data_IF_195442528005
#
_entry.id   IF_195442528005
#
_cell.length_a   1.000
_cell.length_b   1.000
_cell.length_c   1.000
_cell.angle_alpha   90.00
_cell.angle_beta   90.00
_cell.angle_gamma   90.00
#
_symmetry.space_group_name_H-M   'P 1'
#
loop_
_entity.id
_entity.type
_entity.pdbx_description
1 polymer ?
#
# COMPACT_ATOMS: atom_id res chain seq x y z
N UNK A 1 0.60 18.87 15.69
CA UNK A 1 1.55 17.59 15.19
C UNK A 1 2.07 17.38 13.49
N UNK A 2 3.18 17.70 12.97
CA UNK A 2 3.20 18.01 11.32
C UNK A 2 4.03 16.55 11.34
N UNK A 3 3.35 15.92 10.69
CA UNK A 3 3.49 14.24 10.11
C UNK A 3 4.49 14.74 8.93
N UNK A 4 5.75 13.93 9.49
CA UNK A 4 6.83 13.71 8.57
C UNK A 4 6.44 12.31 7.54
N UNK A 5 6.97 12.92 5.90
CA UNK A 5 6.86 12.02 5.47
C UNK A 5 8.23 11.70 4.77
N UNK A 6 8.32 10.53 4.43
CA UNK A 6 9.62 9.61 3.51
C UNK A 6 9.03 10.10 2.02
N UNK A 7 10.06 10.22 1.19
CA UNK A 7 10.00 10.54 -0.46
C UNK A 7 10.75 9.56 -0.86
N UNK A 8 9.53 8.49 -2.05
CA UNK A 8 10.35 7.28 -3.09
C UNK A 8 10.04 8.07 -4.24
N UNK A 9 11.49 8.72 -5.26
CA UNK A 9 11.13 8.87 -6.31
C UNK A 9 11.19 7.70 -7.37
N UNK A 10 9.90 7.67 -8.34
CA UNK A 10 10.13 6.66 -9.31
C UNK A 10 9.98 7.41 -10.74
N UNK A 11 11.13 7.07 -11.60
CA UNK A 11 10.74 7.78 -12.89
C UNK A 11 9.79 6.44 -13.87
N UNK A 12 9.03 7.30 -14.60
CA UNK A 12 7.72 6.86 -15.17
C UNK A 12 8.21 7.20 -16.62
N UNK A 13 9.47 6.67 -17.24
CA UNK A 13 10.01 6.75 -18.67
C UNK A 13 9.60 5.47 -19.30
N UNK A 14 8.69 4.51 -18.96
CA UNK A 14 8.42 3.30 -19.50
C UNK A 14 6.99 2.97 -18.45
N UNK A 15 5.96 2.25 -19.14
CA UNK A 15 4.72 1.96 -18.80
C UNK A 15 5.10 0.85 -17.64
N UNK A 16 6.15 0.30 -17.52
CA UNK A 16 6.22 -0.02 -16.14
C UNK A 16 6.62 0.52 -14.68
N UNK A 17 6.92 1.66 -14.89
CA UNK A 17 6.78 2.99 -13.79
C UNK A 17 5.18 3.25 -12.87
N UNK A 18 4.13 3.62 -14.05
CA UNK A 18 2.67 3.46 -13.61
C UNK A 18 2.20 2.06 -13.10
N UNK A 19 2.72 0.98 -13.38
CA UNK A 19 2.29 -0.14 -12.63
C UNK A 19 3.00 -0.29 -11.46
N UNK A 20 3.83 -0.28 -11.38
CA UNK A 20 4.20 -0.24 -9.82
C UNK A 20 3.71 1.06 -9.34
N UNK A 21 3.45 2.02 -9.28
CA UNK A 21 2.59 2.93 -8.50
C UNK A 21 1.30 2.61 -7.98
N UNK A 22 0.36 1.97 -9.27
CA UNK A 22 -0.89 1.30 -8.83
C UNK A 22 -0.74 0.44 -8.43
N UNK A 23 -0.03 -0.83 -8.54
CA UNK A 23 0.60 -1.58 -7.26
C UNK A 23 0.51 -1.93 -5.93
N UNK A 24 1.38 -0.98 -5.52
CA UNK A 24 1.84 -0.13 -4.55
C UNK A 24 0.75 0.24 -3.76
N UNK A 25 -0.31 1.31 -4.67
CA UNK A 25 -1.49 1.99 -4.14
C UNK A 25 -2.83 1.10 -3.57
N UNK A 26 -2.30 0.07 -4.38
CA UNK A 26 -3.88 -0.76 -4.10
C UNK A 26 -3.55 -1.89 -3.00
N UNK A 27 -2.31 -2.18 -3.29
CA UNK A 27 -1.82 -3.42 -1.81
C UNK A 27 -1.81 -2.57 -0.61
N UNK A 28 -1.55 -1.40 -0.45
CA UNK A 28 -2.00 -0.41 0.66
C UNK A 28 -3.43 -0.43 0.98
N UNK A 29 -4.17 -0.29 0.22
CA UNK A 29 -5.23 0.17 0.20
C UNK A 29 -6.42 -1.19 0.47
N UNK A 30 -6.24 -2.52 -0.30
CA UNK A 30 -6.39 -3.96 0.28
C UNK A 30 -5.69 -4.25 1.75
N UNK A 31 -4.70 -3.54 2.03
CA UNK A 31 -4.51 -4.39 3.09
C UNK A 31 -5.20 -3.33 4.50
N UNK A 32 -5.47 -2.27 4.13
CA UNK A 32 -6.38 -1.05 5.00
C UNK A 32 -7.73 -2.08 4.92
N UNK A 33 -8.33 -2.24 4.02
CA UNK A 33 -9.77 -2.94 4.30
C UNK A 33 -9.53 -4.44 4.36
N UNK A 34 -8.87 -4.94 4.74
CA UNK A 34 -8.46 -6.58 5.56
C UNK A 34 -8.40 -5.52 6.66
N UNK A 35 -7.44 -4.86 7.43
CA UNK A 35 -7.27 -4.74 8.69
C UNK A 35 -8.66 -4.07 9.18
N UNK A 36 -9.46 -3.35 8.62
CA UNK A 36 -10.49 -2.80 9.11
C UNK A 36 -11.47 -3.92 9.09
N UNK A 37 -11.72 -4.82 8.13
CA UNK A 37 -12.45 -5.88 8.35
C UNK A 37 -12.37 -6.46 9.19
N UNK A 38 -11.10 -7.07 9.68
CA UNK A 38 -10.79 -7.95 10.72
C UNK A 38 -10.47 -6.93 12.25
N UNK A 39 -10.63 -6.04 12.36
CA UNK A 39 -10.76 -5.23 13.82
C UNK A 39 -12.08 -5.58 14.05
N UNK A 40 -13.09 -4.90 13.18
CA UNK A 40 -14.87 -5.51 13.43
C UNK A 40 -15.09 -6.95 13.88
N UNK A 41 -14.36 -7.59 12.98
CA UNK A 41 -14.60 -9.13 13.56
C UNK A 41 -13.89 -9.32 15.01
N UNK A 42 -12.77 -8.55 15.58
CA UNK A 42 -12.19 -8.67 16.63
C UNK A 42 -13.48 -7.89 17.78
N UNK A 43 -13.94 -7.20 17.13
CA UNK A 43 -14.87 -5.92 18.10
C UNK A 43 -16.25 -6.95 18.65
N UNK A 44 -16.86 -7.63 17.33
CA UNK A 44 -17.87 -8.55 17.30
C UNK A 44 -17.70 -10.16 18.28
N UNK A 45 -16.38 -10.40 18.25
CA UNK A 45 -16.33 -12.06 18.78
C UNK A 45 -15.46 -11.59 20.53
N UNK A 46 -15.58 -12.74 20.77
CA UNK A 46 -14.98 -12.80 21.89
C UNK A 46 -13.62 -12.79 22.51
N UNK A 47 -13.19 -11.63 21.61
CA UNK A 47 -11.66 -11.25 22.16
C UNK A 47 -11.64 -10.20 23.57
N UNK A 48 -10.34 -10.65 24.48
CA UNK A 48 -10.93 -9.63 25.44
C UNK A 48 -10.66 -8.57 25.28
N UNK A 49 -10.65 -7.87 26.13
CA UNK A 49 -10.97 -6.47 26.81
C UNK A 49 -9.88 -5.87 25.72
N UNK A 50 -8.57 -6.03 26.74
CA UNK A 50 -7.16 -5.26 25.85
C UNK A 50 -6.96 -5.46 24.36
N UNK A 51 -7.01 -6.78 24.10
CA UNK A 51 -7.34 -6.84 22.20
C UNK A 51 -7.74 -6.19 21.76
N UNK A 52 -9.63 -5.76 22.46
CA UNK A 52 -10.15 -4.85 21.65
C UNK A 52 -10.22 -3.62 21.68
N UNK A 53 -9.23 -3.22 22.57
CA UNK A 53 -8.77 -1.87 22.51
C UNK A 53 -7.46 -1.57 21.85
N UNK A 54 -6.70 -2.28 21.77
CA UNK A 54 -5.42 -2.75 20.80
C UNK A 54 -5.62 -2.66 19.39
N UNK A 55 -6.72 -3.39 19.29
CA UNK A 55 -7.15 -3.64 18.00
C UNK A 55 -7.71 -1.96 17.22
N UNK A 56 -8.42 -1.76 17.86
CA UNK A 56 -8.85 -0.10 17.48
C UNK A 56 -7.58 1.04 17.82
N UNK A 57 -6.49 1.29 18.07
CA UNK A 57 -5.38 1.87 17.75
C UNK A 57 -4.56 1.65 16.58
N UNK A 58 -4.87 0.21 16.28
CA UNK A 58 -3.43 -0.08 15.60
C UNK A 58 -3.85 0.57 13.79
N UNK A 59 -3.05 1.03 12.97
CA UNK A 59 -3.35 1.84 11.45
C UNK A 59 -1.77 1.23 10.89
N UNK A 60 -2.56 0.98 9.73
CA UNK A 60 -1.73 1.44 8.25
C UNK A 60 -1.31 2.65 8.09
N UNK A 61 -0.14 3.20 7.64
CA UNK A 61 0.52 4.58 7.47
C UNK A 61 -0.54 4.67 6.27
N UNK A 62 -0.77 6.00 6.15
CA UNK A 62 -1.05 6.35 4.71
C UNK A 62 0.12 6.38 4.19
N UNK A 63 -0.10 6.19 2.52
CA UNK A 63 0.46 6.23 1.42
C UNK A 63 -0.01 6.61 0.18
N UNK A 64 0.53 7.60 -0.70
CA UNK A 64 0.04 8.34 -1.33
C UNK A 64 0.78 8.99 -3.15
N UNK A 65 0.77 8.67 -3.43
CA UNK A 65 1.30 9.23 -5.12
C UNK A 65 1.01 10.52 -5.28
N UNK A 66 2.28 11.18 -5.14
CA UNK A 66 2.50 12.87 -5.56
C UNK A 66 3.19 12.62 -6.78
N UNK A 67 2.64 13.86 -7.59
CA UNK A 67 2.73 13.94 -9.39
C UNK A 67 4.04 15.49 -9.25
N UNK A 68 5.24 15.82 -9.47
CA UNK A 68 5.33 16.89 -9.85
C UNK A 68 5.54 17.06 -10.93
N UNK A 69 4.69 18.27 -10.67
CA UNK A 69 4.30 19.04 -11.80
C UNK A 69 4.67 20.88 -11.44
N UNK A 70 5.81 20.62 -11.42
CA UNK A 70 6.26 22.31 -10.50
C UNK A 70 7.99 22.51 -11.26
N UNK A 71 7.97 22.07 -12.56
CA UNK A 71 9.24 22.65 -13.25
C UNK A 71 8.46 23.10 -14.77
N UNK A 72 8.06 23.77 -15.42
CA UNK A 72 7.49 24.08 -17.52
C UNK A 72 8.83 23.56 -17.86
N UNK A 73 9.23 22.73 -17.80
CA UNK A 73 10.82 22.02 -18.75
C UNK A 73 10.48 20.92 -18.99
N UNK A 74 10.04 20.69 -20.25
CA UNK A 74 9.79 18.93 -21.09
C UNK A 74 11.09 18.30 -20.70
N UNK A 75 11.01 17.80 -20.40
CA UNK A 75 12.10 16.56 -20.28
C UNK A 75 13.09 16.31 -21.43
N UNK A 76 14.13 16.70 -21.51
CA UNK A 76 15.25 16.03 -22.39
C UNK A 76 15.55 14.42 -22.80
N UNK A 77 15.22 14.37 -24.01
CA UNK A 77 15.82 12.58 -23.99
C UNK A 77 17.06 12.50 -24.29
N UNK A 78 17.74 13.44 -23.75
CA UNK A 78 19.12 13.43 -23.15
C UNK A 78 19.32 13.15 -21.37
N UNK A 79 20.00 12.15 -20.87
CA UNK A 79 20.06 11.59 -19.45
C UNK A 79 21.06 12.78 -18.78
N UNK A 80 21.87 13.29 -19.38
CA UNK A 80 23.51 13.99 -19.31
C UNK A 80 22.65 15.58 -18.96
N UNK A 81 21.59 16.09 -19.07
CA UNK A 81 21.33 17.26 -19.07
C UNK A 81 21.26 18.42 -17.49
N UNK A 82 22.39 18.88 -17.72
CA UNK A 82 22.44 19.77 -15.86
C UNK A 82 21.20 20.20 -15.38
N UNK A 83 20.79 19.72 -14.17
CA UNK A 83 19.24 20.40 -13.31
C UNK A 83 18.38 20.06 -13.70
N UNK A 84 18.34 19.06 -14.85
CA UNK A 84 17.15 17.85 -15.58
C UNK A 84 16.52 17.15 -14.10
N UNK A 85 17.46 16.98 -13.00
CA UNK A 85 16.79 16.03 -11.95
C UNK A 85 16.95 16.73 -10.62
N UNK A 86 17.24 18.44 -10.67
CA UNK A 86 17.10 19.41 -9.28
C UNK A 86 16.01 19.14 -8.60
N UNK A 87 15.41 18.21 -8.14
CA UNK A 87 14.29 18.20 -7.48
C UNK A 87 13.97 19.13 -6.40
N UNK A 88 14.75 20.33 -6.01
CA UNK A 88 14.22 21.51 -5.12
C UNK A 88 14.17 22.21 -5.11
N UNK A 89 12.91 22.90 -4.59
CA UNK A 89 11.77 23.98 -4.88
C UNK A 89 13.02 25.30 -4.27
N UNK A 90 14.23 25.52 -5.16
CA UNK A 90 15.16 26.69 -5.29
C UNK A 90 14.16 28.27 -5.27
N UNK A 91 13.89 27.92 -3.83
CA UNK A 91 12.87 29.78 -3.47
C UNK A 91 14.07 30.78 -3.55
N UNK A 92 14.38 30.91 -5.02
CA UNK A 92 15.23 31.87 -5.36
C UNK A 92 14.54 33.64 -4.96
N UNK A 93 15.21 34.05 -4.28
CA UNK A 93 14.76 35.66 -4.17
C UNK A 93 15.07 35.97 -5.36
N UNK A 94 13.66 36.45 -5.33
CA UNK A 94 13.28 37.16 -7.18
C UNK A 94 14.12 38.66 -6.97
N UNK A 95 15.48 38.25 -7.40
CA UNK A 95 15.46 39.77 -8.08
C UNK A 95 15.55 39.75 -9.56
N UNK A 96 14.58 40.62 -10.24
CA UNK A 96 13.84 40.82 -11.61
C UNK A 96 14.99 40.66 -12.54
N UNK A 97 15.41 40.58 -13.85
CA UNK A 97 15.16 41.39 -14.87
C UNK A 97 14.08 40.94 -16.14
N UNK A 98 14.00 41.96 -17.06
CA UNK A 98 12.70 41.66 -17.54
C UNK A 98 13.19 40.31 -19.03
N UNK A 99 12.07 40.08 -19.40
CA UNK A 99 11.92 38.82 -20.24
C UNK A 99 11.03 38.19 -19.87
N UNK A 100 10.49 38.05 -19.40
CA UNK A 100 8.78 37.61 -19.24
C UNK A 100 8.01 36.71 -21.03
N UNK A 101 8.72 35.37 -21.26
CA UNK A 101 8.48 35.16 -22.41
C UNK A 101 6.80 33.89 -21.53
N UNK A 102 5.70 34.74 -22.04
CA UNK A 102 4.48 33.79 -21.77
C UNK A 102 4.58 32.68 -21.46
N UNK A 103 4.95 31.70 -20.65
CA UNK A 103 5.65 30.22 -21.41
C UNK A 103 3.57 29.82 -21.16
N UNK A 104 2.99 29.65 -22.47
CA UNK A 104 1.76 29.12 -22.39
C UNK A 104 1.30 27.79 -21.96
N UNK A 105 0.16 27.64 -21.12
CA UNK A 105 -0.01 26.05 -20.47
C UNK A 105 0.36 25.42 -21.34
N UNK A 106 1.44 24.39 -21.28
CA UNK A 106 1.58 23.30 -21.89
C UNK A 106 0.25 22.40 -21.68
N UNK A 107 -0.40 21.46 -22.99
CA UNK A 107 -1.39 20.87 -22.40
C UNK A 107 -1.11 19.51 -21.52
N UNK A 108 -1.36 19.47 -20.39
CA UNK A 108 -0.66 18.47 -19.80
C UNK A 108 -0.74 17.01 -20.56
N UNK A 109 0.45 16.48 -20.73
CA UNK A 109 1.13 15.32 -20.68
C UNK A 109 0.09 14.27 -20.24
N UNK A 110 -0.63 13.13 -21.18
CA UNK A 110 -1.48 11.98 -20.75
C UNK A 110 -1.24 11.21 -19.26
N UNK A 111 0.24 11.49 -18.91
CA UNK A 111 1.03 10.43 -18.31
C UNK A 111 1.90 11.28 -17.71
N UNK A 112 2.15 11.36 -16.11
CA UNK A 112 3.26 12.55 -15.37
C UNK A 112 4.92 11.65 -15.72
N UNK A 113 5.32 12.37 -16.41
CA UNK A 113 7.09 11.99 -15.84
C UNK A 113 7.80 10.97 -14.86
N UNK A 114 7.05 11.84 -13.67
CA UNK A 114 7.41 11.51 -12.54
C UNK A 114 6.24 11.09 -11.69
N UNK A 115 6.52 10.03 -10.38
CA UNK A 115 5.46 9.71 -9.37
C UNK A 115 6.71 9.68 -8.11
N UNK A 116 6.45 10.38 -7.13
CA UNK A 116 6.19 10.12 -5.97
C UNK A 116 5.51 9.74 -5.13
N UNK A 117 6.27 8.35 -4.37
CA UNK A 117 5.53 7.29 -3.13
C UNK A 117 6.02 8.78 -1.54
N UNK A 118 4.65 9.10 -1.58
CA UNK A 118 4.68 9.79 0.16
C UNK A 118 4.22 8.67 0.95
N UNK A 119 4.92 8.29 2.40
CA UNK A 119 4.81 7.48 3.19
C UNK A 119 4.84 8.39 4.34
N UNK A 120 4.35 8.10 5.34
CA UNK A 120 4.43 8.62 6.58
C UNK A 120 5.88 8.02 7.28
N UNK A 121 6.35 8.85 8.08
CA UNK A 121 7.69 8.23 8.37
C UNK A 121 7.44 7.32 9.85
N UNK A 122 7.66 6.49 10.18
CA UNK A 122 7.83 5.58 11.30
C UNK A 122 8.86 5.38 11.93
N UNK A 123 9.03 6.34 12.72
CA UNK A 123 10.28 6.23 13.82
C UNK A 123 10.72 4.88 14.52
N UNK A 124 11.65 4.04 14.99
CA UNK A 124 11.80 2.49 15.56
C UNK A 124 11.21 1.62 14.69
N UNK A 125 11.31 1.79 13.40
CA UNK A 125 10.28 0.58 12.66
C UNK A 125 11.10 -0.51 12.41
N UNK A 126 10.22 -1.71 13.26
CA UNK A 126 11.32 -2.48 12.96
C UNK A 126 10.22 -3.95 12.25
N UNK A 127 10.87 -4.94 11.54
CA UNK A 127 10.19 -6.12 11.45
C UNK A 127 9.29 -6.64 12.41
N UNK A 128 8.20 -6.62 12.10
CA UNK A 128 7.02 -7.76 13.28
C UNK A 128 6.80 -9.15 12.22
N UNK A 129 6.45 -10.28 12.60
CA UNK A 129 6.16 -11.45 12.33
C UNK A 129 6.97 -11.85 10.77
N UNK A 130 8.72 -11.75 11.18
CA UNK A 130 9.24 -12.04 9.97
C UNK A 130 9.02 -13.94 9.07
N UNK A 131 8.37 -13.62 7.98
CA UNK A 131 8.39 -15.28 7.15
C UNK A 131 9.44 -15.92 7.26
N UNK A 132 10.41 -15.33 7.21
CA UNK A 132 11.85 -16.06 7.30
C UNK A 132 12.20 -16.46 8.56
N UNK A 133 11.81 -16.08 9.74
CA UNK A 133 11.65 -16.94 11.06
C UNK A 133 11.71 -18.30 11.06
N UNK A 134 12.62 -18.87 11.66
CA UNK A 134 12.39 -20.53 11.55
C UNK A 134 11.98 -21.03 12.47
N UNK A 135 12.12 -20.01 13.82
CA UNK A 135 11.81 -20.65 15.01
C UNK A 135 10.39 -19.47 15.34
N UNK A 136 9.53 -19.44 14.34
CA UNK A 136 8.27 -18.77 14.58
C UNK A 136 7.54 -18.96 15.30
N UNK A 137 7.55 -19.31 16.33
CA UNK A 137 6.34 -20.10 17.72
C UNK A 137 5.93 -19.40 18.66
N UNK A 138 4.35 -18.96 17.82
CA UNK A 138 3.83 -17.59 19.16
C UNK A 138 3.62 -18.75 19.77
N UNK A 139 2.44 -18.25 21.26
CA UNK A 139 2.05 -18.83 22.54
C UNK A 139 0.82 -17.83 22.71
N UNK A 140 0.18 -18.39 23.21
CA UNK A 140 -1.17 -17.15 24.42
C UNK A 140 -0.84 -16.30 24.81
N UNK A 141 0.82 -16.39 25.28
CA UNK A 141 1.44 -15.14 25.83
C UNK A 141 2.35 -14.29 25.21
N UNK A 142 2.59 -14.42 23.63
CA UNK A 142 3.38 -13.79 22.88
C UNK A 142 2.74 -12.38 23.32
N UNK A 143 3.61 -11.35 22.59
CA UNK A 143 3.38 -9.88 22.45
C UNK A 143 1.54 -9.87 21.73
N UNK A 144 0.67 -8.83 22.71
CA UNK A 144 -0.35 -8.29 21.79
C UNK A 144 -0.47 -8.39 20.30
N UNK A 145 0.69 -7.50 19.14
CA UNK A 145 0.96 -7.04 18.27
C UNK A 145 1.34 -8.44 17.61
N UNK A 146 2.11 -9.25 17.89
CA UNK A 146 2.43 -10.74 17.16
C UNK A 146 0.93 -11.53 17.16
N UNK A 147 0.33 -11.70 18.58
CA UNK A 147 -0.66 -12.27 18.57
C UNK A 147 -2.23 -12.08 17.18
N UNK A 148 -2.02 -10.92 16.96
CA UNK A 148 -3.19 -9.83 16.31
C UNK A 148 -2.83 -10.31 15.24
N UNK A 149 -1.25 -9.77 14.46
CA UNK A 149 -1.05 -9.83 12.94
C UNK A 149 -0.95 -11.52 12.64
N UNK A 150 -0.72 -12.75 13.86
CA UNK A 150 -0.87 -13.85 13.48
C UNK A 150 -1.99 -14.17 13.09
N UNK A 151 -2.94 -13.87 13.64
CA UNK A 151 -4.55 -14.04 13.46
C UNK A 151 -5.16 -13.22 12.28
N UNK A 152 -4.69 -12.10 12.06
CA UNK A 152 -5.04 -11.70 11.05
C UNK A 152 -4.40 -12.10 9.36
N UNK A 153 -3.47 -12.53 9.68
CA UNK A 153 -2.84 -13.70 8.34
C UNK A 153 -3.94 -15.03 8.46
N UNK A 154 -4.41 -15.65 9.85
CA UNK A 154 -5.08 -16.34 9.38
C UNK A 154 -6.40 -16.37 8.80
N UNK A 155 -7.45 -14.99 9.26
CA UNK A 155 -8.36 -14.61 9.09
C UNK A 155 -8.40 -14.48 7.95
N UNK A 156 -7.70 -13.52 6.85
CA UNK A 156 -7.21 -13.25 5.86
C UNK A 156 -7.51 -14.41 5.04
N UNK A 157 -6.49 -15.50 4.78
CA UNK A 157 -6.55 -16.67 4.44
C UNK A 157 -7.89 -17.45 4.81
N UNK A 158 -8.60 -17.61 5.47
CA UNK A 158 -9.59 -18.01 5.55
C UNK A 158 -11.06 -17.20 5.22
N UNK A 159 -10.94 -16.13 5.13
CA UNK A 159 -11.58 -15.11 4.48
C UNK A 159 -11.88 -15.49 2.89
N UNK A 160 -10.53 -15.43 2.22
CA UNK A 160 -10.37 -15.58 0.88
C UNK A 160 -10.21 -17.20 0.12
N UNK A 161 -10.91 -17.87 1.62
CA UNK A 161 -10.82 -19.80 0.38
C UNK A 161 -9.17 -19.58 0.28
N UNK A 162 -8.33 -19.89 1.23
CA UNK A 162 -6.88 -20.37 0.94
C UNK A 162 -6.97 -19.48 -0.51
N UNK A 163 -7.09 -18.84 -0.88
CA UNK A 163 -6.13 -17.42 -2.07
C UNK A 163 -4.87 -16.94 -1.56
N UNK A 164 -5.22 -16.20 -0.57
CA UNK A 164 -4.14 -14.99 -0.34
C UNK A 164 -4.05 -15.00 1.29
N UNK A 165 -3.03 -14.44 1.77
CA UNK A 165 -2.04 -13.90 2.91
C UNK A 165 -1.78 -12.63 3.17
N UNK A 166 -1.56 -12.06 3.93
CA UNK A 166 -0.85 -10.81 4.38
C UNK A 166 0.50 -11.25 5.16
N UNK A 167 1.39 -10.83 4.93
CA UNK A 167 3.14 -10.46 5.25
C UNK A 167 3.98 -9.42 5.42
N UNK A 168 5.01 -10.13 5.78
CA UNK A 168 6.37 -8.62 5.68
C UNK A 168 6.10 -7.42 6.91
N UNK A 169 5.36 -7.68 7.97
CA UNK A 169 4.66 -6.99 8.52
C UNK A 169 5.73 -5.86 8.66
N UNK A 170 5.96 -4.24 8.35
CA UNK A 170 6.71 -3.58 9.30
C UNK A 170 6.37 -2.89 10.48
N UNK A 171 6.90 -1.98 11.10
CA UNK A 171 5.55 -1.05 11.72
C UNK A 171 6.82 -0.95 13.09
N UNK A 172 6.28 0.12 14.27
CA UNK A 172 6.15 0.41 15.42
C UNK A 172 5.15 0.68 15.80
N UNK A 173 4.30 0.02 16.74
CA UNK A 173 2.77 0.01 16.54
C UNK A 173 2.58 1.06 18.10
N UNK A 174 1.17 1.57 17.41
CA UNK A 174 0.45 1.34 17.18
C UNK A 174 0.39 1.66 15.28
N UNK A 175 1.65 1.75 14.50
CA UNK A 175 1.71 2.23 13.16
C UNK A 175 2.18 1.12 12.54
N UNK A 176 1.93 0.34 11.43
CA UNK A 176 2.38 -0.54 10.61
C UNK A 176 2.18 -0.12 9.23
N UNK A 177 3.61 -0.69 8.62
CA UNK A 177 3.74 -0.45 7.04
C UNK A 177 4.58 -1.51 6.00
N UNK A 178 4.46 -1.32 4.79
CA UNK A 178 5.25 -2.24 4.27
C UNK A 178 4.82 -3.66 3.98
N UNK A 179 3.44 -3.87 4.38
CA UNK A 179 2.35 -4.76 4.31
C UNK A 179 2.93 -5.59 2.97
N UNK A 180 2.95 -6.84 3.07
CA UNK A 180 2.73 -7.53 1.47
C UNK A 180 1.65 -8.57 1.28
N UNK A 181 0.95 -8.44 0.33
CA UNK A 181 0.00 -9.90 -0.04
C UNK A 181 0.64 -10.78 -0.73
N UNK A 182 0.65 -12.37 -0.09
CA UNK A 182 0.56 -13.12 -1.03
C UNK A 182 -0.47 -13.77 -1.72
N UNK A 183 -0.47 -13.85 -2.73
CA UNK A 183 -1.87 -14.50 -3.70
C UNK A 183 -1.59 -15.40 -4.21
N UNK A 184 -1.98 -16.81 -4.30
CA UNK A 184 -1.74 -17.84 -5.69
C UNK A 184 -2.67 -17.27 -6.72
N UNK A 185 -3.36 -16.56 -6.65
CA UNK A 185 -3.81 -16.14 -8.14
C UNK A 185 -2.84 -15.62 -8.96
N UNK A 186 -2.74 -16.78 -10.05
CA UNK A 186 -1.49 -16.49 -11.01
C UNK A 186 -1.95 -14.53 -12.33
N UNK A 187 -2.66 -14.35 -11.96
CA UNK A 187 -2.87 -13.03 -12.60
C UNK A 187 -2.86 -11.84 -11.94
N UNK A 188 -2.80 -12.07 -10.46
CA UNK A 188 -2.60 -11.26 -9.51
C UNK A 188 -1.45 -10.38 -9.74
N UNK A 189 -1.10 -9.84 -9.31
CA UNK A 189 0.35 -8.68 -9.86
C UNK A 189 0.76 -8.31 -8.52
N UNK A 190 0.27 -8.95 -7.06
CA UNK A 190 0.66 -8.02 -5.86
C UNK A 190 2.35 -8.47 -5.60
N UNK A 191 2.66 -10.10 -5.92
CA UNK A 191 4.23 -10.28 -5.71
C UNK A 191 4.32 -11.22 -6.66
N UNK A 192 5.78 -11.81 -7.01
CA UNK A 192 6.29 -13.35 -8.00
C UNK A 192 5.82 -14.38 -7.61
N UNK A 193 4.76 -15.53 -8.43
CA UNK A 193 4.33 -16.23 -8.43
C UNK A 193 5.31 -17.38 -8.08
N UNK A 194 6.20 -17.21 -8.46
CA UNK A 194 7.15 -18.68 -7.34
C UNK A 194 7.18 -19.11 -6.48
N UNK A 195 7.36 -17.82 -5.57
CA UNK A 195 7.66 -17.77 -4.15
C UNK A 195 6.18 -17.60 -3.19
N UNK A 196 5.11 -17.72 -3.92
CA UNK A 196 3.44 -17.56 -3.24
C UNK A 196 3.05 -18.67 -2.76
N UNK A 197 3.36 -19.84 -3.22
CA UNK A 197 3.41 -21.52 -2.90
C UNK A 197 3.74 -21.72 -2.01
N UNK A 198 5.52 -21.43 -2.06
CA UNK A 198 6.25 -21.70 -0.61
C UNK A 198 6.24 -20.84 0.52
N UNK A 199 5.67 -19.58 0.71
CA UNK A 199 5.30 -18.89 1.62
C UNK A 199 3.81 -19.36 2.15
N UNK A 200 3.02 -19.76 2.00
CA UNK A 200 1.70 -20.25 1.79
C UNK A 200 2.00 -21.48 2.85
N UNK A 201 2.75 -22.46 2.20
CA UNK A 201 2.63 -23.64 2.62
C UNK A 201 3.93 -23.45 3.95
N UNK A 202 4.46 -23.27 3.89
CA UNK A 202 5.45 -22.52 5.26
C UNK A 202 4.42 -22.11 6.13
N UNK A 203 4.21 -20.83 5.83
CA UNK A 203 2.76 -20.29 6.78
C UNK A 203 1.95 -21.20 7.21
N UNK A 204 1.43 -22.05 6.71
CA UNK A 204 0.31 -23.51 7.57
C UNK A 204 1.11 -24.20 8.22
N UNK A 205 2.43 -24.79 7.98
CA UNK A 205 3.01 -25.60 8.41
C UNK A 205 3.37 -24.94 9.81
N UNK A 206 3.86 -23.86 9.90
CA UNK A 206 4.23 -22.40 11.15
C UNK A 206 3.19 -22.51 11.97
N UNK A 207 2.14 -21.82 11.62
CA UNK A 207 1.00 -21.63 12.63
C UNK A 207 0.22 -22.20 13.65
N UNK A 208 0.15 -21.90 14.36
CA UNK A 208 -0.81 -22.56 15.55
C UNK A 208 -1.88 -21.60 15.79
N UNK A 209 -3.03 -22.14 15.79
CA UNK A 209 -4.39 -21.39 16.34
C UNK A 209 -3.90 -20.67 18.08
N UNK A 210 -3.57 -19.54 18.00
CA UNK A 210 -3.90 -19.03 19.42
C UNK A 210 -5.21 -18.34 20.09
N UNK A 211 -4.97 -17.85 20.99
CA UNK A 211 -6.32 -17.57 21.52
C UNK A 211 -7.10 -16.42 21.00
N UNK A 212 -6.68 -15.71 20.13
CA UNK A 212 -7.34 -14.85 19.23
C UNK A 212 -8.22 -15.57 18.28
N UNK A 213 -7.36 -16.55 17.16
CA UNK A 213 -8.22 -17.42 16.15
C UNK A 213 -9.15 -18.03 16.91
N UNK A 214 -8.86 -18.97 18.31
CA UNK A 214 -9.78 -19.14 19.01
C UNK A 214 -11.31 -18.54 19.13
N UNK A 215 -11.13 -17.18 19.93
CA UNK A 215 -12.07 -16.58 20.22
C UNK A 215 -12.53 -15.98 18.69
N UNK A 216 -12.06 -15.73 17.17
CA UNK A 216 -12.90 -15.35 16.32
C UNK A 216 -13.36 -16.75 15.79
N UNK A 217 -13.48 -18.07 16.77
CA UNK A 217 -14.10 -19.18 15.64
C UNK A 217 -13.40 -19.52 14.15
N UNK A 218 -12.39 -19.15 14.18
CA UNK A 218 -11.53 -19.84 13.16
C UNK A 218 -11.25 -21.43 12.93
N UNK A 219 -11.63 -21.98 12.12
CA UNK A 219 -11.06 -23.50 11.56
C UNK A 219 -9.57 -23.76 12.02
N UNK A 220 -9.15 -24.61 12.10
CA UNK A 220 -8.17 -25.54 12.48
C UNK A 220 -7.33 -24.92 11.55
N UNK A 221 -6.27 -23.88 11.02
CA UNK A 221 -5.65 -23.62 10.19
C UNK A 221 -5.25 -25.24 9.03
N UNK A 222 -5.68 -25.19 7.96
CA UNK A 222 -5.26 -26.18 6.73
C UNK A 222 -5.30 -25.84 5.64
N UNK A 223 -4.37 -26.39 4.81
CA UNK A 223 -4.06 -26.01 3.55
C UNK A 223 -6.02 -26.13 2.67
N UNK A 224 -6.31 -25.30 1.90
CA UNK A 224 -7.83 -25.53 1.50
C UNK A 224 -7.53 -25.18 -0.13
N UNK A 225 -7.77 -26.05 -1.17
CA UNK A 225 -7.38 -26.27 -2.24
C UNK A 225 -8.07 -25.11 -2.89
N UNK A 226 -7.31 -24.83 -3.42
CA UNK A 226 -7.62 -23.75 -4.48
C UNK A 226 -7.31 -23.73 -5.72
N UNK A 227 -8.32 -23.60 -6.42
CA UNK A 227 -8.22 -23.36 -8.09
C UNK A 227 -8.62 -22.51 -8.86
N UNK A 228 -7.77 -21.70 -10.01
CA UNK A 228 -8.16 -20.87 -10.47
C UNK A 228 -9.74 -21.58 -11.42
N UNK A 229 -10.79 -20.75 -10.14
CA UNK A 229 -12.29 -21.63 -11.21
C UNK A 229 -12.31 -20.89 -12.16
N UNK A 230 -12.10 -22.29 -13.92
CA UNK A 230 -13.09 -22.04 -14.76
C UNK A 230 -14.44 -21.77 -14.00
N UNK A 231 -14.92 -21.00 -14.35
CA UNK A 231 -16.71 -20.10 -14.38
C UNK A 231 -17.41 -21.25 -14.00
N UNK A 232 -17.89 -21.54 -12.40
CA UNK A 232 -19.12 -22.01 -12.01
C UNK A 232 -19.39 -20.94 -11.25
N UNK A 233 -21.02 -20.75 -11.44
CA UNK A 233 -21.64 -20.20 -10.46
C UNK A 233 -21.78 -21.09 -8.75
N UNK A 234 -20.78 -20.17 -7.66
CA UNK A 234 -21.44 -20.61 -6.43
C UNK A 234 -21.48 -18.99 -5.65
N UNK A 235 -22.85 -18.62 -4.85
CA UNK A 235 -22.88 -18.09 -4.12
C UNK A 235 -21.78 -17.30 -3.14
N UNK A 236 -20.79 -16.75 -3.15
CA UNK A 236 -20.04 -15.67 -2.35
C UNK A 236 -18.88 -15.19 -2.89
N UNK A 237 -19.60 -13.84 -3.24
CA UNK A 237 -18.78 -13.01 -4.53
C UNK A 237 -18.46 -11.50 -3.56
N UNK A 238 -16.87 -11.31 -2.66
CA UNK A 238 -16.16 -10.41 -3.14
C UNK A 238 -16.18 -10.51 -4.24
N UNK A 239 -16.91 -9.41 -4.90
CA UNK A 239 -16.81 -8.79 -6.50
C UNK A 239 -14.66 -7.98 -6.62
N UNK A 240 -13.95 -9.14 -6.74
CA UNK A 240 -12.81 -8.95 -7.23
C UNK A 240 -12.44 -9.33 -8.15
N UNK A 241 -12.59 -8.69 -9.69
CA UNK A 241 -12.35 -9.70 -11.32
C UNK A 241 -10.66 -8.68 -11.23
N UNK A 242 -9.89 -9.79 -11.19
CA UNK A 242 -8.82 -9.27 -12.01
C UNK A 242 -8.21 -9.85 -12.90
N UNK A 243 -8.50 -8.45 -14.28
CA UNK A 243 -7.97 -8.21 -15.23
C UNK A 243 -6.62 -7.61 -14.87
N UNK A 244 -5.60 -8.15 -16.14
CA UNK A 244 -4.18 -6.99 -16.37
C UNK A 244 -4.59 -5.48 -16.05
N UNK A 245 -3.94 -4.97 -15.07
CA UNK A 245 -4.45 -3.23 -14.84
C UNK A 245 -3.53 -3.06 -16.13
N UNK A 246 -4.10 -2.45 -17.14
CA UNK A 246 -4.02 -1.45 -17.92
C UNK A 246 -4.42 -0.35 -16.83
N UNK A 247 -3.48 1.25 -16.73
CA UNK A 247 -4.08 2.18 -16.66
C UNK A 247 -5.65 2.33 -16.97
N UNK A 248 -6.41 2.00 -15.77
CA UNK A 248 -7.79 1.94 -15.91
C UNK A 248 -8.61 3.56 -15.64
N UNK A 249 -9.87 4.36 -16.39
CA UNK A 249 -9.97 5.59 -16.07
C UNK A 249 -10.21 5.54 -14.91
N UNK A 250 -10.45 4.68 -13.84
CA UNK A 250 -10.66 5.37 -12.59
C UNK A 250 -9.27 5.51 -11.59
N UNK A 251 -8.06 4.74 -12.12
CA UNK A 251 -7.17 5.16 -11.64
C UNK A 251 -6.54 6.88 -12.17
N UNK A 252 -6.66 6.97 -13.50
CA UNK A 252 -6.56 8.17 -13.99
C UNK A 252 -7.79 9.46 -13.52
N UNK A 253 -8.89 8.77 -12.87
CA UNK A 253 -9.68 9.80 -12.09
C UNK A 253 -9.23 9.93 -10.95
N UNK A 254 -8.54 8.97 -10.36
CA UNK A 254 -7.64 9.05 -8.56
C UNK A 254 -6.73 10.19 -8.87
N UNK A 255 -5.75 10.05 -9.88
CA UNK A 255 -4.56 10.93 -10.39
C UNK A 255 -5.14 12.18 -10.57
N UNK A 256 -6.07 12.20 -11.27
CA UNK A 256 -6.80 13.88 -11.48
C UNK A 256 -7.10 14.64 -10.57
N UNK A 257 -7.68 13.73 -9.39
CA UNK A 257 -8.06 14.45 -8.07
C UNK A 257 -6.90 14.76 -7.42
N UNK A 258 -5.75 14.08 -7.39
CA UNK A 258 -4.15 14.64 -6.79
C UNK A 258 -3.97 15.49 -7.36
N UNK A 259 -4.40 15.79 -8.86
CA UNK A 259 -3.91 17.18 -9.63
C UNK A 259 -4.75 18.22 -9.32
N UNK A 260 -6.25 18.13 -9.03
CA UNK A 260 -7.08 18.90 -8.61
C UNK A 260 -6.71 19.77 -7.50
N UNK A 261 -6.40 18.92 -6.02
CA UNK A 261 -5.50 19.15 -5.12
C UNK A 261 -4.46 19.90 -5.21
N UNK A 262 -3.77 19.69 -5.98
CA UNK A 262 -2.51 20.19 -6.41
C UNK A 262 -2.65 21.72 -6.71
N UNK A 263 -3.54 22.06 -8.12
CA UNK A 263 -3.84 23.03 -8.99
C UNK A 263 -4.47 24.26 -7.66
N UNK A 264 -5.54 24.10 -6.49
CA UNK A 264 -6.15 24.34 -5.71
C UNK A 264 -5.14 25.01 -4.54
N UNK A 265 -4.17 24.32 -3.98
CA UNK A 265 -3.07 24.70 -3.38
C UNK A 265 -2.00 25.58 -3.85
N UNK A 266 -1.47 25.56 -5.22
CA UNK A 266 -0.80 26.23 -6.05
C UNK A 266 -2.29 28.26 -6.43
N UNK A 267 -3.34 27.63 -6.32
CA UNK A 267 -4.38 29.16 -5.92
C UNK A 267 -4.14 29.63 -4.90
N UNK A 268 -3.97 29.12 -4.01
CA UNK A 268 -4.35 29.93 -2.36
C UNK A 268 -3.00 29.97 -2.33
N UNK A 269 -2.05 29.43 -2.46
CA UNK A 269 -0.06 30.02 -2.23
C UNK A 269 -0.43 31.40 -3.14
N UNK A 270 -1.00 31.48 -3.86
CA UNK A 270 -0.65 32.63 -5.27
C UNK A 270 -1.60 33.75 -5.05
N UNK A 271 -2.87 33.68 -4.01
CA UNK A 271 -3.99 34.45 -3.32
C UNK A 271 -3.30 34.95 -2.17
N UNK A 272 -2.62 34.66 -0.91
CA UNK A 272 -2.08 34.67 -0.03
C UNK A 272 -0.56 35.95 -0.50
N UNK A 273 0.15 35.90 -1.45
CA UNK A 273 0.97 36.65 -2.15
C UNK A 273 0.54 38.14 -2.28
N UNK A 274 -0.80 38.45 -2.68
CA UNK A 274 -1.34 39.67 -2.78
C UNK A 274 -2.03 40.42 -2.02
#
# INVERSE_FOLDING_TARGET
MVAEYSRTKIDVTEDSGLTEVALWMRTRALARQMMAQFKEAIQANQCGGGMKQFARRLSIIDAFAVHYDISTRPRSGDKLMPGQDDDMLEVTHMDTPDGYTSVRPLEPEKEPPRVFLMEEVIHGMTSLLSPDDPFYHLTDNSPPIDLFLHSLQHWVYSLTQGQMTLTHFKGHPPLLSKIQIIDLNPESMWFRKGESQKMISDFIKKHHCTKICKALHLPKLQEIPWTTCDKEDTPFNPKITFERPEVQEQDLELISIVRQGSLALNTAAQSRLK
#
